data_IF_423205402370
#
_entry.id   IF_423205402370
#
_cell.length_a   1.000
_cell.length_b   1.000
_cell.length_c   1.000
_cell.angle_alpha   90.00
_cell.angle_beta   90.00
_cell.angle_gamma   90.00
#
_symmetry.space_group_name_H-M   'P 1'
#
loop_
_entity.id
_entity.type
_entity.pdbx_description
1 polymer ?
#
# COMPACT_ATOMS: atom_id res chain seq x y z
N UNK A 1 11.20 15.51 -44.55
CA UNK A 1 9.97 15.68 -44.67
C UNK A 1 10.30 16.95 -43.18
N UNK A 2 9.99 17.74 -43.22
CA UNK A 2 10.02 19.26 -42.53
C UNK A 2 10.38 19.18 -41.20
N UNK A 3 11.39 19.85 -40.53
CA UNK A 3 11.34 20.11 -39.09
C UNK A 3 10.34 20.87 -39.00
N UNK A 4 9.52 21.28 -37.85
CA UNK A 4 9.20 22.51 -37.24
C UNK A 4 9.57 22.23 -35.40
N UNK A 5 10.12 23.51 -35.36
CA UNK A 5 10.68 24.20 -34.33
C UNK A 5 9.85 25.43 -33.96
N UNK A 6 8.96 25.50 -32.76
CA UNK A 6 8.18 26.24 -32.17
C UNK A 6 9.01 26.68 -30.91
N UNK A 7 9.75 27.87 -31.39
CA UNK A 7 10.05 28.97 -29.91
C UNK A 7 8.94 29.48 -29.56
N UNK A 8 8.63 29.66 -28.09
CA UNK A 8 7.77 30.55 -27.48
C UNK A 8 8.83 31.68 -26.20
N UNK A 9 8.81 32.57 -26.65
CA UNK A 9 9.47 33.63 -25.94
C UNK A 9 8.85 33.86 -24.26
N UNK A 10 9.77 34.28 -23.45
CA UNK A 10 9.31 34.78 -21.47
C UNK A 10 8.47 35.88 -21.99
N UNK A 11 7.98 36.02 -21.07
CA UNK A 11 6.86 37.62 -21.24
C UNK A 11 7.37 37.56 -19.39
N UNK A 12 8.24 38.67 -19.24
CA UNK A 12 8.55 39.22 -17.70
C UNK A 12 7.63 40.42 -17.61
N UNK A 13 6.63 40.54 -16.45
CA UNK A 13 5.74 41.65 -16.20
C UNK A 13 4.92 41.37 -14.87
N UNK A 14 5.28 42.00 -13.27
CA UNK A 14 5.74 43.17 -12.81
C UNK A 14 4.40 43.68 -12.33
N UNK A 15 4.98 43.75 -10.80
CA UNK A 15 3.28 44.11 -9.61
C UNK A 15 4.08 43.78 -8.71
N UNK A 16 4.60 45.09 -7.71
CA UNK A 16 5.07 44.60 -6.30
C UNK A 16 3.70 45.64 -5.79
N UNK A 17 3.30 44.74 -4.67
CA UNK A 17 1.71 45.39 -4.26
C UNK A 17 2.32 45.64 -2.43
N UNK A 18 1.61 46.59 -1.85
CA UNK A 18 2.06 47.63 -0.97
C UNK A 18 1.84 47.21 0.63
N UNK A 19 2.65 47.42 1.67
CA UNK A 19 2.50 46.67 2.79
C UNK A 19 0.75 47.66 3.65
N UNK A 20 -0.12 47.04 3.57
CA UNK A 20 -0.88 47.82 4.69
C UNK A 20 -1.10 47.17 6.09
N UNK A 21 -0.84 48.40 7.39
CA UNK A 21 -0.67 47.77 8.65
C UNK A 21 -2.40 47.99 8.98
N UNK A 22 -3.18 46.90 9.36
CA UNK A 22 -4.55 47.49 10.42
C UNK A 22 -4.68 46.87 11.60
N UNK A 23 -4.92 47.53 12.39
CA UNK A 23 -4.44 47.33 13.85
C UNK A 23 -5.57 46.62 14.34
N UNK A 24 -5.30 45.81 15.74
CA UNK A 24 -6.10 44.98 16.90
C UNK A 24 -7.13 45.48 17.48
N UNK A 25 -7.81 44.47 17.02
CA UNK A 25 -9.30 44.20 18.36
C UNK A 25 -9.37 43.14 18.61
N UNK A 26 -9.15 43.39 20.17
CA UNK A 26 -9.10 42.23 21.02
C UNK A 26 -10.48 42.02 21.52
N UNK A 27 -11.26 41.09 21.09
CA UNK A 27 -12.37 40.25 21.72
C UNK A 27 -11.91 38.98 22.22
N UNK A 28 -12.42 39.06 23.81
CA UNK A 28 -12.37 37.75 24.12
C UNK A 28 -13.48 37.02 23.61
N UNK A 29 -13.09 35.99 22.47
CA UNK A 29 -13.80 34.48 22.34
C UNK A 29 -13.65 33.62 23.45
N UNK A 30 -14.89 33.53 24.27
CA UNK A 30 -15.02 32.07 24.51
C UNK A 30 -14.88 31.14 23.65
N UNK A 31 -13.41 30.42 23.47
CA UNK A 31 -13.61 29.82 22.51
C UNK A 31 -13.91 28.34 23.29
N UNK A 32 -15.18 27.79 23.19
CA UNK A 32 -15.51 26.38 23.77
C UNK A 32 -14.78 25.76 23.04
N UNK A 33 -13.58 24.95 23.74
CA UNK A 33 -12.33 23.95 23.47
C UNK A 33 -13.32 22.61 23.11
N UNK A 34 -13.63 22.34 22.20
CA UNK A 34 -14.38 21.17 21.80
C UNK A 34 -13.23 20.05 22.37
N UNK A 35 -13.87 19.14 23.48
CA UNK A 35 -13.28 18.15 23.92
C UNK A 35 -12.27 17.58 22.58
N UNK A 36 -11.56 17.27 22.80
CA UNK A 36 -10.32 16.93 21.90
C UNK A 36 -10.57 15.37 21.72
N UNK A 37 -11.34 15.34 20.01
CA UNK A 37 -11.97 14.21 19.82
C UNK A 37 -10.84 13.53 19.71
N UNK A 38 -11.06 12.16 20.56
CA UNK A 38 -9.34 11.20 20.47
C UNK A 38 -9.53 10.79 18.58
N UNK A 39 -8.44 11.66 18.28
CA UNK A 39 -7.82 11.34 16.98
C UNK A 39 -8.18 9.54 16.82
N UNK A 40 -8.48 9.12 15.96
CA UNK A 40 -8.74 7.49 16.01
C UNK A 40 -7.29 6.62 16.03
N UNK A 41 -7.12 6.12 17.38
CA UNK A 41 -5.46 5.77 18.11
C UNK A 41 -4.60 5.80 16.46
N UNK A 42 -3.72 6.89 16.96
CA UNK A 42 -2.47 6.91 16.13
C UNK A 42 -1.82 5.00 15.71
N UNK A 43 -1.95 4.83 14.32
CA UNK A 43 -1.31 3.56 14.20
C UNK A 43 0.22 3.83 13.66
N UNK A 44 0.70 2.94 14.90
CA UNK A 44 2.41 2.84 15.05
C UNK A 44 2.60 2.08 13.96
N UNK A 45 2.05 0.95 13.09
CA UNK A 45 2.68 0.41 12.27
C UNK A 45 0.96 0.24 11.51
N UNK A 46 0.98 1.09 9.76
CA UNK A 46 0.56 0.13 9.07
C UNK A 46 0.78 -0.63 8.08
N UNK A 47 -0.01 -1.34 7.43
CA UNK A 47 0.37 -2.95 6.66
C UNK A 47 -0.96 -2.63 5.28
N UNK A 48 -0.48 -3.13 4.22
CA UNK A 48 -1.23 -3.68 3.04
C UNK A 48 -2.49 -4.76 3.76
N UNK A 49 -3.43 -4.44 3.24
CA UNK A 49 -4.80 -5.45 3.69
C UNK A 49 -5.11 -6.04 2.73
N UNK A 50 -4.28 -6.50 1.66
CA UNK A 50 -4.97 -6.67 0.10
C UNK A 50 -4.76 -6.65 -1.12
N UNK A 51 -5.52 -5.95 -1.96
CA UNK A 51 -5.09 -5.48 -3.03
C UNK A 51 -5.25 -4.05 -3.03
N UNK A 52 -3.80 -3.79 -3.37
CA UNK A 52 -3.45 -2.42 -3.53
C UNK A 52 -3.69 -1.88 -4.63
N UNK A 53 -3.68 -0.14 -4.64
CA UNK A 53 -3.61 0.48 -5.96
C UNK A 53 -3.45 1.70 -5.59
N UNK A 54 -2.67 2.57 -6.53
CA UNK A 54 -2.13 3.64 -6.70
C UNK A 54 -1.83 4.47 -8.13
N UNK A 55 -2.83 5.94 -8.30
CA UNK A 55 -2.08 6.77 -9.68
C UNK A 55 -1.50 7.36 -9.92
N UNK A 56 -0.82 7.40 -10.41
CA UNK A 56 0.30 8.00 -10.92
C UNK A 56 0.25 9.42 -11.95
N UNK A 57 0.47 10.52 -11.43
CA UNK A 57 0.48 11.79 -12.43
C UNK A 57 0.30 11.87 -14.04
N UNK A 58 1.14 10.66 -14.17
CA UNK A 58 1.45 10.08 -15.65
C UNK A 58 0.38 9.84 -16.15
N UNK A 59 -0.96 8.94 -15.91
CA UNK A 59 -2.29 8.40 -16.13
C UNK A 59 -1.51 7.73 -16.31
N UNK A 60 -1.14 6.69 -15.38
CA UNK A 60 -0.97 5.31 -15.14
C UNK A 60 -1.75 4.69 -13.86
N UNK A 61 -1.99 3.66 -13.60
CA UNK A 61 -2.73 3.18 -12.15
C UNK A 61 -1.91 1.57 -12.01
N UNK A 62 -0.96 2.10 -11.04
CA UNK A 62 -0.47 0.67 -10.52
C UNK A 62 -1.00 -0.20 -9.29
N UNK A 63 -1.21 -1.31 -9.75
CA UNK A 63 -1.47 -2.37 -8.91
C UNK A 63 -0.67 -3.47 -8.73
N UNK A 64 -1.10 -4.03 -7.17
CA UNK A 64 -0.58 -5.52 -6.72
C UNK A 64 -1.00 -6.06 -5.59
N UNK A 65 -0.98 -7.18 -5.13
CA UNK A 65 -1.66 -7.93 -3.89
C UNK A 65 -0.33 -8.05 -3.15
N UNK A 66 -0.92 -7.28 -1.54
CA UNK A 66 0.11 -7.73 -0.63
C UNK A 66 -0.76 -8.06 0.37
N UNK A 67 -0.17 -8.32 1.59
CA UNK A 67 -0.94 -8.22 3.02
C UNK A 67 0.59 -8.27 4.12
N UNK A 68 -0.02 -7.31 5.22
CA UNK A 68 1.32 -6.91 5.99
C UNK A 68 2.21 -5.88 5.58
N UNK A 69 3.49 -5.68 6.50
CA UNK A 69 4.19 -4.18 5.88
C UNK A 69 4.56 -4.57 4.74
N UNK A 70 4.90 -5.90 4.44
CA UNK A 70 6.29 -6.00 3.08
C UNK A 70 5.18 -6.09 1.70
N UNK A 71 6.27 -5.33 1.07
CA UNK A 71 5.12 -5.45 -0.55
C UNK A 71 5.99 -6.72 -1.43
N UNK A 72 5.68 -7.76 -1.71
CA UNK A 72 5.88 -8.92 -2.52
C UNK A 72 5.17 -9.33 -3.51
N UNK A 73 6.01 -9.92 -4.85
CA UNK A 73 4.88 -10.78 -5.97
C UNK A 73 4.74 -9.88 -6.68
N UNK A 74 3.17 -9.92 -8.04
CA UNK A 74 3.56 -9.40 -8.99
C UNK A 74 2.61 -8.29 -8.91
N UNK A 75 2.76 -7.20 -9.91
CA UNK A 75 2.51 -6.15 -10.14
C UNK A 75 2.09 -5.70 -11.23
N UNK A 76 1.08 -4.64 -11.85
CA UNK A 76 0.61 -4.55 -13.06
C UNK A 76 0.32 -3.04 -13.33
N UNK A 77 0.87 -2.51 -14.16
CA UNK A 77 0.79 -0.98 -14.89
C UNK A 77 -0.88 -0.80 -15.84
N UNK A 78 -2.19 -0.13 -15.58
CA UNK A 78 -2.90 -0.04 -16.14
C UNK A 78 -2.81 1.38 -17.24
N UNK A 79 -2.99 1.63 -18.00
CA UNK A 79 -3.09 2.63 -18.82
C UNK A 79 -4.34 3.45 -18.98
N UNK A 80 -5.20 4.73 -18.86
CA UNK A 80 -6.19 5.06 -19.18
C UNK A 80 -7.20 4.37 -19.32
N UNK A 81 -6.95 3.54 -20.25
CA UNK A 81 -8.28 2.58 -20.78
C UNK A 81 -8.61 1.25 -19.67
N UNK A 82 -7.39 2.05 -18.86
CA UNK A 82 -7.61 0.22 -17.72
C UNK A 82 -7.28 -0.90 -18.63
N UNK A 83 -6.39 -1.05 -19.31
CA UNK A 83 -5.61 -1.95 -19.96
C UNK A 83 -4.16 -2.25 -19.71
N UNK A 84 -3.91 -3.24 -19.22
CA UNK A 84 -2.34 -3.49 -18.91
C UNK A 84 -1.31 -3.25 -19.77
N UNK A 85 -0.49 -2.45 -19.34
CA UNK A 85 0.38 -1.81 -20.08
C UNK A 85 1.13 -2.55 -19.83
N UNK A 86 1.77 -2.83 -18.91
CA UNK A 86 2.95 -3.49 -18.16
C UNK A 86 3.11 -4.06 -16.73
N UNK A 87 3.57 -5.43 -16.70
CA UNK A 87 3.86 -6.67 -15.77
C UNK A 87 5.09 -6.44 -15.13
N UNK A 88 5.14 -6.83 -13.52
CA UNK A 88 6.44 -6.81 -12.79
C UNK A 88 6.18 -7.10 -11.37
N UNK A 89 7.24 -7.03 -11.21
CA UNK A 89 7.58 -7.88 -9.57
C UNK A 89 8.12 -6.81 -8.43
N UNK A 90 6.92 -6.41 -7.51
CA UNK A 90 6.95 -5.48 -6.46
C UNK A 90 8.33 -6.60 -5.02
N UNK A 91 8.87 -5.67 -4.76
CA UNK A 91 10.21 -5.55 -3.41
C UNK A 91 9.65 -4.39 -2.60
N UNK A 92 9.48 -4.22 -1.21
CA UNK A 92 10.47 -3.67 -0.46
C UNK A 92 8.82 -3.60 1.11
N UNK A 93 8.36 -2.05 0.68
CA UNK A 93 7.14 -1.99 1.91
C UNK A 93 6.90 -1.19 3.06
N UNK A 94 6.54 -1.11 4.28
CA UNK A 94 6.08 -0.14 4.89
C UNK A 94 6.82 -0.30 6.39
N UNK A 95 7.59 1.15 6.08
CA UNK A 95 8.24 1.67 8.14
C UNK A 95 7.42 2.36 8.62
N UNK A 96 6.61 2.11 9.26
CA UNK A 96 5.79 2.95 10.46
C UNK A 96 4.34 3.83 8.85
N UNK A 97 5.11 5.37 8.86
CA UNK A 97 4.06 5.43 7.69
C UNK A 97 4.86 5.84 6.37
N UNK A 98 6.02 5.38 6.66
CA UNK A 98 7.33 5.57 5.36
C UNK A 98 6.52 4.28 4.70
N UNK A 99 6.47 4.81 3.10
CA UNK A 99 6.38 3.55 2.01
C UNK A 99 7.57 3.79 1.17
N UNK A 100 8.18 2.88 0.54
CA UNK A 100 10.00 2.44 0.14
C UNK A 100 10.11 0.99 -0.55
N UNK A 101 9.06 0.99 -1.87
CA UNK A 101 9.23 -0.18 -2.36
C UNK A 101 9.25 0.02 -4.15
N UNK A 102 10.32 -0.78 -5.03
CA UNK A 102 10.79 -1.03 -5.98
C UNK A 102 9.62 -1.79 -7.14
N UNK A 103 9.15 -1.38 -8.23
CA UNK A 103 8.65 -2.60 -9.11
C UNK A 103 9.24 -2.85 -10.31
N UNK A 104 10.08 -3.87 -10.32
CA UNK A 104 10.82 -4.05 -11.74
C UNK A 104 10.06 -4.68 -12.87
N UNK A 105 9.76 -3.51 -13.63
CA UNK A 105 8.86 -3.81 -14.82
C UNK A 105 9.48 -5.02 -15.94
N UNK A 106 8.95 -5.66 -16.21
CA UNK A 106 9.13 -6.72 -17.46
C UNK A 106 10.06 -5.96 -18.84
N UNK A 107 9.18 -4.48 -19.09
CA UNK A 107 10.08 -3.52 -20.04
C UNK A 107 11.35 -3.39 -19.95
N UNK A 108 12.00 -3.69 -18.62
CA UNK A 108 13.09 -2.61 -18.36
C UNK A 108 13.50 -1.85 -17.40
N UNK A 109 12.77 -0.50 -16.97
CA UNK A 109 12.48 0.22 -16.15
C UNK A 109 12.37 -0.11 -14.45
N UNK A 110 12.95 0.17 -13.66
CA UNK A 110 12.50 0.37 -12.37
C UNK A 110 12.06 1.31 -11.32
N UNK A 111 10.77 1.15 -12.04
CA UNK A 111 10.37 2.44 -10.71
C UNK A 111 10.29 2.14 -9.37
N UNK A 112 11.03 2.74 -8.57
CA UNK A 112 11.30 3.29 -7.18
C UNK A 112 10.15 4.39 -6.78
N UNK A 113 9.54 3.58 -5.54
CA UNK A 113 8.39 4.56 -4.83
C UNK A 113 8.56 5.04 -3.83
N UNK A 114 8.49 6.06 -2.98
CA UNK A 114 8.41 6.20 -2.12
C UNK A 114 7.86 7.30 -1.49
N UNK A 115 7.08 7.52 -0.29
CA UNK A 115 6.02 8.12 0.15
C UNK A 115 5.56 8.20 1.55
N UNK A 116 4.86 8.45 2.13
CA UNK A 116 4.02 8.65 3.01
C UNK A 116 2.42 9.03 3.41
N UNK A 117 2.23 8.15 4.78
CA UNK A 117 0.76 7.62 5.13
C UNK A 117 0.35 9.05 5.67
N UNK A 118 -0.85 9.70 4.60
CA UNK A 118 -1.38 10.91 6.08
C UNK A 118 -2.58 10.55 6.98
N UNK A 119 -2.59 11.31 7.50
CA UNK A 119 -4.08 10.95 8.58
C UNK A 119 -5.18 10.75 7.84
N UNK A 120 -5.81 10.60 6.87
CA UNK A 120 -6.88 10.35 6.22
C UNK A 120 -6.32 8.64 6.02
N UNK A 121 -5.65 7.79 6.21
CA UNK A 121 -5.36 6.38 5.95
C UNK A 121 -5.03 6.48 4.45
N UNK A 122 -4.35 7.65 3.64
CA UNK A 122 -3.74 7.32 2.09
C UNK A 122 -2.67 7.89 2.18
N UNK A 123 -2.00 7.04 1.01
CA UNK A 123 -0.53 7.66 0.78
C UNK A 123 -0.12 8.45 -0.21
N UNK A 124 0.66 9.04 -0.53
CA UNK A 124 0.91 9.99 -1.42
C UNK A 124 2.69 10.02 -1.35
N UNK A 125 3.39 10.47 -2.56
CA UNK A 125 4.36 10.27 -2.82
C UNK A 125 4.90 10.69 -4.21
N UNK A 126 6.42 10.07 -4.53
CA UNK A 126 7.22 10.00 -5.72
C UNK A 126 7.30 9.23 -6.33
N UNK A 127 7.85 8.65 -7.58
CA UNK A 127 8.50 8.00 -8.11
C UNK A 127 9.71 8.46 -8.76
N UNK A 128 10.33 7.16 -9.20
CA UNK A 128 11.72 7.57 -10.18
C UNK A 128 11.97 6.39 -10.92
N UNK A 129 12.62 6.41 -12.01
CA UNK A 129 13.11 5.47 -13.20
C UNK A 129 14.45 5.09 -12.78
N UNK A 130 14.42 4.26 -11.71
CA UNK A 130 15.98 4.05 -11.30
C UNK A 130 17.34 3.44 -12.53
N UNK A 131 16.59 3.24 -13.09
CA UNK A 131 17.72 2.60 -14.55
C UNK A 131 17.58 3.72 -15.37
N UNK A 132 16.75 4.68 -15.20
CA UNK A 132 17.18 5.80 -16.50
C UNK A 132 16.35 7.27 -15.30
N UNK A 133 17.57 8.05 -14.85
CA UNK A 133 16.63 8.79 -14.08
C UNK A 133 16.01 9.91 -14.83
N UNK A 134 15.13 9.58 -15.07
CA UNK A 134 13.69 10.58 -15.05
C UNK A 134 12.90 11.54 -14.40
N UNK A 135 11.90 12.54 -14.97
CA UNK A 135 11.10 13.23 -14.44
C UNK A 135 10.79 12.71 -13.08
N UNK A 136 10.80 13.23 -11.93
CA UNK A 136 10.12 12.11 -11.18
C UNK A 136 8.48 12.52 -10.88
N UNK A 137 7.47 11.36 -10.69
CA UNK A 137 5.99 11.42 -11.13
C UNK A 137 5.52 11.19 -9.34
N UNK A 138 4.93 12.09 -9.31
CA UNK A 138 3.80 12.17 -8.51
C UNK A 138 3.00 10.78 -7.99
N UNK A 139 2.55 10.49 -7.03
CA UNK A 139 0.98 9.42 -7.48
C UNK A 139 0.11 9.33 -5.76
N UNK A 140 -0.69 8.62 -5.81
CA UNK A 140 -1.32 8.60 -4.55
C UNK A 140 -2.02 7.33 -4.72
N UNK A 141 -2.22 6.46 -3.34
CA UNK A 141 -2.96 5.53 -3.17
C UNK A 141 -4.57 5.87 -3.30
N UNK A 142 -5.30 4.53 -4.08
CA UNK A 142 -6.77 4.58 -4.59
C UNK A 142 -7.69 4.12 -3.46
N UNK A 143 -6.63 3.35 -2.27
CA UNK A 143 -7.14 2.44 -1.20
C UNK A 143 -6.83 2.86 -0.15
N UNK A 144 -7.30 2.92 0.90
CA UNK A 144 -6.72 3.20 2.37
C UNK A 144 -5.67 2.13 2.94
N UNK A 145 -4.80 2.03 3.65
CA UNK A 145 -3.81 1.49 4.27
C UNK A 145 -5.01 1.20 5.75
N UNK A 146 -4.50 -0.16 6.04
CA UNK A 146 -5.08 -0.52 6.98
C UNK A 146 -3.56 -0.45 8.15
N UNK A 147 -4.25 -0.63 9.63
CA UNK A 147 -3.48 -0.81 10.90
C UNK A 147 -2.96 -1.34 11.01
N UNK A 148 -1.85 -2.35 11.36
CA UNK A 148 -1.49 -3.86 12.37
C UNK A 148 -1.97 -3.40 13.60
N UNK A 149 -2.58 -4.16 13.78
CA UNK A 149 -2.68 -4.72 15.31
C UNK A 149 -1.48 -5.04 15.85
N UNK A 150 -0.87 -4.74 16.69
CA UNK A 150 0.19 -4.95 17.83
C UNK A 150 -0.73 -6.80 18.39
N UNK A 151 0.90 -7.46 17.51
CA UNK A 151 0.60 -8.76 17.92
C UNK A 151 0.50 -8.74 19.25
N UNK A 152 0.23 -9.48 20.61
CA UNK A 152 -0.17 -9.46 21.67
C UNK A 152 1.73 -10.07 22.30
N UNK A 153 2.28 -8.96 22.65
CA UNK A 153 3.68 -9.28 23.05
C UNK A 153 3.62 -10.34 24.48
N UNK A 154 2.50 -10.79 24.99
CA UNK A 154 2.29 -11.51 26.29
C UNK A 154 2.58 -12.83 25.85
N UNK A 155 3.39 -13.86 26.64
CA UNK A 155 3.79 -15.07 26.68
C UNK A 155 2.40 -15.65 26.42
N UNK A 156 2.22 -16.25 25.07
CA UNK A 156 1.44 -17.20 24.95
C UNK A 156 0.83 -18.59 25.82
N UNK A 157 0.28 -18.32 26.43
CA UNK A 157 -0.43 -19.48 27.24
C UNK A 157 0.08 -20.70 26.92
N UNK A 158 1.22 -20.91 27.54
CA UNK A 158 1.73 -22.20 26.72
C UNK A 158 0.66 -23.13 27.33
N UNK A 159 0.75 -24.51 25.88
CA UNK A 159 -0.38 -25.54 26.03
C UNK A 159 -0.49 -26.11 27.99
N UNK A 160 -1.63 -25.55 27.97
CA UNK A 160 -2.08 -25.86 29.48
C UNK A 160 -1.88 -27.49 29.52
N UNK A 161 -0.48 -28.07 30.28
CA UNK A 161 -0.55 -29.25 30.87
C UNK A 161 -1.61 -29.73 31.64
N UNK A 162 -3.02 -29.57 31.37
CA UNK A 162 -4.04 -30.22 32.28
C UNK A 162 -3.35 -31.34 32.66
N UNK A 163 -3.83 -31.79 33.55
CA UNK A 163 -4.15 -33.79 34.06
C UNK A 163 -4.28 -34.20 32.92
N UNK A 164 -3.40 -35.22 32.10
CA UNK A 164 -3.32 -36.34 31.33
C UNK A 164 -4.84 -37.29 32.09
N UNK A 165 -6.03 -37.03 31.80
CA UNK A 165 -6.76 -37.88 31.66
C UNK A 165 -6.32 -38.95 31.54
N UNK A 166 -6.36 -39.78 32.17
CA UNK A 166 -5.70 -41.55 31.65
C UNK A 166 -6.69 -41.84 30.40
N UNK A 167 -6.53 -42.22 29.15
CA UNK A 167 -6.79 -43.01 28.23
C UNK A 167 -7.75 -43.54 28.40
N UNK A 168 -9.37 -43.57 28.15
CA UNK A 168 -9.86 -44.53 28.57
C UNK A 168 -10.17 -45.47 27.52
N UNK A 169 -9.63 -46.65 27.39
CA UNK A 169 -9.83 -47.23 26.22
C UNK A 169 -10.32 -48.02 25.70
N UNK A 170 -10.53 -46.95 24.34
CA UNK A 170 -11.72 -47.53 23.24
C UNK A 170 -11.30 -48.84 22.62
N UNK A 171 -12.46 -49.46 22.61
CA UNK A 171 -12.21 -50.63 22.44
C UNK A 171 -11.92 -51.10 20.36
N UNK A 172 -11.20 -51.25 20.26
CA UNK A 172 -10.69 -51.53 18.40
C UNK A 172 -11.88 -52.07 17.48
N UNK A 173 -11.80 -50.97 16.83
CA UNK A 173 -13.49 -50.97 15.42
C UNK A 173 -13.25 -52.24 14.35
N UNK A 174 -13.85 -53.09 14.19
CA UNK A 174 -13.76 -54.12 13.25
C UNK A 174 -13.47 -53.71 11.99
N UNK A 175 -12.06 -54.33 11.18
CA UNK A 175 -11.48 -54.05 10.01
C UNK A 175 -12.37 -54.10 8.75
N UNK A 176 -12.73 -53.34 8.21
CA UNK A 176 -13.32 -53.63 7.03
C UNK A 176 -12.49 -53.91 5.58
N UNK A 177 -12.72 -54.82 5.23
CA UNK A 177 -12.65 -55.45 4.19
C UNK A 177 -11.57 -54.49 2.88
N UNK A 178 -11.14 -55.11 2.32
CA UNK A 178 -10.04 -54.54 1.13
C UNK A 178 -11.14 -54.16 -0.11
N UNK A 179 -11.31 -53.28 -0.97
CA UNK A 179 -12.32 -53.71 -2.27
C UNK A 179 -11.32 -53.63 -3.20
N UNK A 180 -11.63 -54.62 -4.14
CA UNK A 180 -11.08 -55.38 -5.17
C UNK A 180 -10.92 -54.03 -6.51
N UNK A 181 -9.69 -53.97 -7.11
CA UNK A 181 -9.25 -54.08 -8.24
C UNK A 181 -10.06 -54.28 -9.33
N UNK A 182 -10.73 -53.75 -10.35
CA UNK A 182 -10.97 -53.80 -11.56
C UNK A 182 -10.40 -53.88 -12.06
N UNK A 183 -10.90 -54.44 -13.40
CA UNK A 183 -9.35 -54.69 -14.71
C UNK A 183 -9.85 -53.02 -15.97
N UNK A 184 -8.51 -53.00 -16.17
CA UNK A 184 -8.31 -52.70 -17.73
C UNK A 184 -9.49 -52.98 -18.67
N UNK A 185 -9.55 -52.68 -19.96
CA UNK A 185 -9.54 -52.87 -21.42
C UNK A 185 -10.30 -51.55 -22.21
N UNK A 186 -9.52 -51.92 -23.30
CA UNK A 186 -9.56 -51.15 -24.38
C UNK A 186 -10.66 -50.80 -25.56
N UNK A 187 -10.96 -50.83 -26.76
CA UNK A 187 -10.18 -50.09 -27.68
C UNK A 187 -9.47 -48.78 -27.86
#
# INVERSE_FOLDING_TARGET
MSHVSIASKPGLLGAATALGTAALLSGPALAGAWPPVPLAPACDQFQFIGDYSLRQANGFTVQFRSTGPSASGSASALDSSGKTAMTGTVSGGIDRTRIDFTIRWGSGPRGHYTGLINADGFARGTTVDEANPGPITNWGATVPWGCATPEPTGPRPGPSNGPILAPTDTPPAPSATPRPTGPTRQP
#
